data_IF_874333232651
#
_entry.id   IF_874333232651
#
_cell.length_a   1.000
_cell.length_b   1.000
_cell.length_c   1.000
_cell.angle_alpha   90.00
_cell.angle_beta   90.00
_cell.angle_gamma   90.00
#
_symmetry.space_group_name_H-M   'P 1'
#
loop_
_entity.id
_entity.type
_entity.pdbx_description
1 polymer ?
#
# COMPACT_ATOMS: atom_id res chain seq x y z
N UNK A 1 7.36 2.24 -31.58
CA UNK A 1 7.79 1.13 -30.91
C UNK A 1 7.22 0.13 -29.81
N UNK A 2 6.68 1.41 -29.06
CA UNK A 2 5.91 0.97 -27.56
C UNK A 2 4.46 1.94 -27.49
N UNK A 3 4.05 2.51 -28.70
CA UNK A 3 2.70 3.35 -28.71
C UNK A 3 1.69 3.03 -27.68
N UNK A 4 1.46 1.35 -27.71
CA UNK A 4 0.51 0.61 -26.94
C UNK A 4 0.73 0.84 -25.49
N UNK A 5 2.01 1.07 -24.79
CA UNK A 5 2.52 1.23 -23.57
C UNK A 5 1.64 2.70 -23.22
N UNK A 6 1.63 3.82 -23.91
CA UNK A 6 1.48 5.30 -23.72
C UNK A 6 -0.38 5.27 -24.31
N UNK A 7 -1.04 4.68 -24.75
CA UNK A 7 -1.90 4.48 -24.80
C UNK A 7 -3.00 4.51 -23.78
N UNK A 8 -4.41 5.31 -23.37
CA UNK A 8 -5.38 4.80 -21.96
C UNK A 8 -5.76 3.49 -22.00
N UNK A 9 -6.07 3.31 -20.88
CA UNK A 9 -6.76 2.08 -20.79
C UNK A 9 -7.72 2.25 -19.52
N UNK A 10 -8.65 1.24 -19.69
CA UNK A 10 -10.13 1.37 -19.07
C UNK A 10 -10.02 0.34 -18.07
N UNK A 11 -10.09 0.19 -16.93
CA UNK A 11 -10.11 -0.97 -16.18
C UNK A 11 -11.45 -0.92 -15.08
N UNK A 12 -12.50 -0.96 -15.56
CA UNK A 12 -13.95 -1.16 -15.73
C UNK A 12 -14.11 0.05 -15.16
N UNK A 13 -14.27 0.85 -14.18
CA UNK A 13 -14.89 2.47 -14.03
C UNK A 13 -13.99 3.42 -14.19
N UNK A 14 -12.23 2.91 -13.57
CA UNK A 14 -11.50 3.68 -14.04
C UNK A 14 -10.52 3.83 -15.20
N UNK A 15 -10.01 4.68 -15.73
CA UNK A 15 -9.57 5.55 -16.53
C UNK A 15 -7.99 5.69 -16.10
N UNK A 16 -6.75 5.01 -16.86
CA UNK A 16 -5.52 4.77 -16.75
C UNK A 16 -4.99 5.95 -17.67
N UNK A 17 -4.30 7.17 -17.99
CA UNK A 17 -3.60 7.57 -19.14
C UNK A 17 -3.07 7.28 -19.63
N UNK A 18 -2.30 6.05 -19.27
CA UNK A 18 -1.47 5.08 -20.02
C UNK A 18 -1.37 3.48 -19.36
N UNK A 19 -0.54 2.46 -19.53
CA UNK A 19 -0.34 1.58 -19.05
C UNK A 19 1.22 1.28 -18.42
N UNK A 20 1.85 1.76 -17.68
CA UNK A 20 2.88 2.34 -17.02
C UNK A 20 2.15 2.18 -15.41
N UNK A 21 2.42 1.08 -15.17
CA UNK A 21 1.75 0.81 -13.61
C UNK A 21 3.34 0.35 -12.70
N UNK A 22 3.38 1.25 -11.10
CA UNK A 22 4.20 1.38 -10.39
C UNK A 22 3.51 0.01 -9.47
N UNK A 23 4.29 -0.95 -9.04
CA UNK A 23 4.23 -1.59 -8.43
C UNK A 23 4.24 -1.61 -6.86
N UNK A 24 3.66 -2.43 -6.21
CA UNK A 24 3.86 -2.32 -4.62
C UNK A 24 5.71 -2.49 -4.28
N UNK A 25 5.88 -0.86 -3.37
CA UNK A 25 7.33 -1.53 -3.11
C UNK A 25 7.20 -0.73 -1.48
N UNK A 26 7.64 -2.04 -0.62
CA UNK A 26 8.03 -1.03 0.75
C UNK A 26 8.67 -0.35 1.15
N UNK A 27 8.55 0.48 1.31
CA UNK A 27 9.17 1.97 1.23
C UNK A 27 9.72 2.32 3.23
N UNK A 28 9.27 1.62 3.66
CA UNK A 28 9.34 1.84 5.40
C UNK A 28 9.13 3.49 5.73
N UNK A 29 8.61 4.23 5.07
CA UNK A 29 8.57 5.77 5.24
C UNK A 29 7.33 5.90 6.16
N UNK A 30 6.81 5.06 6.42
CA UNK A 30 5.24 5.08 7.46
C UNK A 30 6.16 4.97 9.19
N UNK A 31 7.85 4.89 9.08
CA UNK A 31 8.36 4.25 10.56
C UNK A 31 8.77 5.71 10.63
N UNK A 32 8.48 6.99 10.01
CA UNK A 32 9.06 8.35 10.24
C UNK A 32 7.82 9.00 11.06
N UNK A 33 6.54 8.59 11.06
CA UNK A 33 4.92 8.73 11.62
C UNK A 33 5.13 8.38 13.17
N UNK A 34 4.57 8.81 13.90
CA UNK A 34 4.71 8.89 15.56
C UNK A 34 4.34 7.34 15.92
N UNK A 35 3.55 6.89 14.98
CA UNK A 35 2.55 5.12 15.25
C UNK A 35 3.70 4.67 14.69
N UNK A 36 4.18 4.61 13.68
CA UNK A 36 5.37 4.13 12.64
C UNK A 36 4.63 3.32 11.88
N UNK A 37 2.87 3.91 11.40
CA UNK A 37 2.24 3.15 10.70
C UNK A 37 1.13 3.85 9.81
N UNK A 38 1.59 5.22 9.88
CA UNK A 38 0.42 6.33 9.23
C UNK A 38 1.53 6.84 8.06
N UNK A 39 0.47 7.18 6.98
CA UNK A 39 1.28 8.15 5.93
C UNK A 39 1.72 9.36 5.98
N UNK A 40 3.13 9.46 5.49
CA UNK A 40 4.09 10.21 5.51
C UNK A 40 4.15 11.80 4.86
N UNK A 41 4.30 12.46 5.16
CA UNK A 41 4.71 13.13 3.64
C UNK A 41 5.99 12.77 2.93
N UNK A 42 6.34 12.68 3.30
CA UNK A 42 7.85 11.92 2.34
C UNK A 42 7.45 10.98 1.46
N UNK A 43 6.49 10.01 2.19
CA UNK A 43 5.58 8.91 1.49
C UNK A 43 4.82 9.23 0.33
N UNK A 44 4.10 10.42 0.54
CA UNK A 44 3.46 11.14 0.10
C UNK A 44 4.18 11.66 -1.31
N UNK A 45 5.46 12.48 -1.71
CA UNK A 45 6.52 12.90 -2.09
C UNK A 45 6.50 12.06 -2.96
N UNK A 46 7.04 10.36 -2.26
CA UNK A 46 7.94 9.28 -2.86
C UNK A 46 6.65 9.11 -4.09
N UNK A 47 5.01 9.23 -4.16
CA UNK A 47 4.10 8.60 -5.19
C UNK A 47 3.93 9.54 -5.65
N UNK A 48 3.82 10.94 -5.39
CA UNK A 48 3.79 12.18 -6.31
C UNK A 48 4.66 12.51 -7.22
N UNK A 49 6.46 11.90 -7.07
CA UNK A 49 7.43 12.05 -7.99
C UNK A 49 6.97 11.07 -9.15
N UNK A 50 6.75 10.20 -8.81
CA UNK A 50 6.29 8.91 -9.83
C UNK A 50 5.40 9.07 -10.81
N UNK A 51 3.68 9.81 -10.23
CA UNK A 51 2.94 10.25 -11.17
C UNK A 51 3.03 11.85 -11.74
N UNK A 52 4.32 12.45 -11.50
CA UNK A 52 4.51 13.56 -12.24
C UNK A 52 5.61 12.58 -13.69
N UNK A 53 6.40 11.85 -13.07
CA UNK A 53 7.51 11.58 -14.27
C UNK A 53 6.31 10.66 -14.90
N UNK A 54 4.77 10.35 -15.10
CA UNK A 54 3.99 10.04 -16.23
C UNK A 54 3.42 8.46 -16.06
N UNK A 55 3.87 7.71 -14.82
CA UNK A 55 3.29 6.34 -14.87
C UNK A 55 1.48 6.95 -14.53
N UNK A 56 0.66 5.81 -15.13
CA UNK A 56 -0.86 5.92 -14.66
C UNK A 56 -0.90 5.20 -13.74
N UNK A 57 -0.66 4.41 -12.87
CA UNK A 57 -1.22 4.14 -11.60
C UNK A 57 -0.36 3.82 -10.70
N UNK A 58 -0.28 4.07 -9.02
CA UNK A 58 1.09 3.68 -8.28
C UNK A 58 0.13 3.17 -7.56
N UNK A 59 0.66 1.93 -7.06
CA UNK A 59 0.36 0.80 -6.23
C UNK A 59 1.12 1.09 -4.45
N UNK A 60 0.06 1.54 -3.98
CA UNK A 60 0.67 2.12 -2.32
C UNK A 60 1.24 0.85 -1.72
N UNK A 61 2.10 0.96 -0.93
CA UNK A 61 3.01 -0.04 -0.56
C UNK A 61 1.83 -1.24 0.36
N UNK A 62 2.52 -2.20 1.11
CA UNK A 62 1.91 -3.61 1.76
C UNK A 62 1.25 -2.49 2.93
N UNK A 63 0.18 -2.54 3.15
CA UNK A 63 -0.76 -1.92 4.29
C UNK A 63 -1.57 -3.19 4.61
N UNK A 64 -1.53 -2.75 6.23
CA UNK A 64 -2.29 -4.06 7.33
C UNK A 64 -3.35 -3.42 7.04
N UNK A 65 -4.48 -4.86 7.40
CA UNK A 65 -5.83 -4.59 7.22
C UNK A 65 -6.61 -4.83 9.00
N UNK A 66 -5.35 -5.18 9.29
CA UNK A 66 -5.75 -5.42 10.85
C UNK A 66 -4.43 -5.03 12.10
N UNK A 67 -5.50 -4.33 13.14
CA UNK A 67 -3.86 -4.22 14.01
C UNK A 67 -2.96 -5.16 14.50
N UNK A 68 -2.97 -6.22 14.52
CA UNK A 68 -2.66 -7.45 14.70
C UNK A 68 -1.26 -7.73 13.96
N UNK A 69 -1.55 -7.33 12.69
CA UNK A 69 -0.38 -7.62 11.82
C UNK A 69 -0.08 -6.86 11.31
N UNK A 70 0.07 -5.45 11.91
CA UNK A 70 0.70 -4.10 11.27
C UNK A 70 1.72 -3.85 12.02
N UNK A 71 3.30 -4.42 11.04
CA UNK A 71 4.23 -4.32 12.41
C UNK A 71 5.12 -2.63 12.00
N UNK A 72 5.64 -2.42 12.93
CA UNK A 72 6.46 -1.01 12.67
C UNK A 72 6.91 -0.92 11.12
N UNK A 73 6.60 0.27 11.00
CA UNK A 73 7.49 0.54 9.25
C UNK A 73 6.25 0.00 8.27
N UNK A 74 4.96 -0.68 8.69
CA UNK A 74 4.13 -0.92 7.53
C UNK A 74 3.10 0.24 7.67
N UNK A 75 2.10 0.47 6.42
CA UNK A 75 1.04 1.33 6.79
C UNK A 75 -0.02 0.26 7.25
N UNK A 76 -0.95 1.20 7.54
CA UNK A 76 -2.00 0.78 7.88
C UNK A 76 -3.42 1.25 7.93
N UNK A 77 -4.52 0.20 8.04
CA UNK A 77 -5.72 0.92 7.41
C UNK A 77 -6.92 -0.04 8.04
N UNK A 78 -6.03 -0.66 9.23
CA UNK A 78 -6.88 -0.88 9.95
C UNK A 78 -8.32 0.35 11.11
N UNK A 79 -7.57 1.12 11.16
CA UNK A 79 -8.45 2.11 12.07
C UNK A 79 -8.70 3.26 11.05
N UNK A 80 -9.89 3.45 11.57
CA UNK A 80 -10.78 5.08 11.12
C UNK A 80 -9.15 6.30 10.99
N UNK A 81 -8.35 6.19 11.80
CA UNK A 81 -7.23 7.36 12.01
C UNK A 81 -6.51 7.16 10.72
N UNK A 82 -6.97 6.64 10.47
CA UNK A 82 -5.54 6.23 9.00
C UNK A 82 -6.19 6.87 7.67
N UNK A 83 -7.45 7.51 7.90
CA UNK A 83 -8.66 7.58 6.31
C UNK A 83 -7.84 8.88 5.84
N UNK A 84 -7.25 9.83 7.00
CA UNK A 84 -7.05 11.08 6.42
C UNK A 84 -5.47 11.05 5.72
N UNK A 85 -4.68 10.47 6.35
CA UNK A 85 -3.42 10.20 5.79
C UNK A 85 -3.26 9.74 4.38
N UNK A 86 -4.48 8.56 4.13
CA UNK A 86 -4.45 7.82 2.63
C UNK A 86 -5.27 8.92 2.12
N UNK A 87 -6.54 9.65 2.30
CA UNK A 87 -6.91 10.89 1.34
C UNK A 87 -5.99 11.46 0.74
N UNK A 88 -4.81 12.54 2.04
CA UNK A 88 -4.18 13.22 1.12
C UNK A 88 -3.10 12.72 0.26
N UNK A 89 -2.91 11.21 0.28
CA UNK A 89 -2.06 10.47 -0.59
C UNK A 89 -2.69 10.53 -1.94
N UNK A 90 -3.78 10.12 -1.70
CA UNK A 90 -4.73 10.13 -3.19
C UNK A 90 -4.88 11.04 -3.64
N UNK A 91 -5.17 12.22 -3.05
CA UNK A 91 -5.56 13.14 -3.54
C UNK A 91 -3.92 14.00 -4.16
N UNK A 92 -3.07 14.10 -3.76
CA UNK A 92 -1.77 14.38 -4.13
C UNK A 92 -1.56 13.64 -5.81
N UNK A 93 -2.12 12.53 -5.52
CA UNK A 93 -1.26 11.57 -6.67
C UNK A 93 -2.20 12.06 -7.80
N UNK A 94 -3.49 11.81 -7.18
CA UNK A 94 -4.62 12.32 -8.31
C UNK A 94 -4.29 13.85 -8.93
N UNK A 95 -4.46 14.65 -8.39
CA UNK A 95 -3.71 16.45 -9.00
C UNK A 95 -2.32 16.17 -9.72
N UNK A 96 -1.48 15.17 -9.63
CA UNK A 96 -0.16 15.03 -10.36
C UNK A 96 -0.89 13.92 -11.69
N UNK A 97 -1.96 13.86 -11.84
CA UNK A 97 -2.74 13.25 -13.00
C UNK A 97 -2.05 11.40 -13.09
N UNK A 98 -1.63 10.73 -11.70
CA UNK A 98 -1.60 9.17 -11.52
C UNK A 98 -2.84 9.08 -11.06
N UNK A 99 -3.45 7.90 -10.78
CA UNK A 99 -4.25 6.69 -10.00
C UNK A 99 -3.44 6.29 -9.09
N UNK A 100 -4.06 5.83 -7.92
CA UNK A 100 -3.88 5.15 -6.76
C UNK A 100 -4.81 3.50 -6.78
N UNK A 101 -3.78 2.33 -6.41
CA UNK A 101 -4.34 1.58 -5.32
C UNK A 101 -3.29 1.06 -4.32
N UNK A 102 -4.25 0.57 -3.07
CA UNK A 102 -3.38 -0.32 -2.11
C UNK A 102 -2.98 -1.37 -2.28
N UNK A 103 -1.98 -1.92 -1.50
CA UNK A 103 -1.70 -3.67 -1.25
C UNK A 103 -2.19 -3.71 -0.02
N UNK A 104 -3.36 -4.50 -0.11
CA UNK A 104 -4.15 -4.79 1.20
C UNK A 104 -3.45 -5.87 1.58
N UNK A 105 -2.85 -6.44 3.03
CA UNK A 105 -2.20 -7.06 3.51
C UNK A 105 -2.89 -7.71 5.14
N UNK A 106 -2.52 -8.79 5.29
CA UNK A 106 -2.77 -9.80 6.14
C UNK A 106 -1.98 -10.89 6.69
N UNK A 107 -0.78 -10.70 7.74
CA UNK A 107 0.79 -11.24 7.77
C UNK A 107 0.33 -12.70 7.98
N UNK A 108 -0.59 -12.96 8.67
CA UNK A 108 -0.50 -14.38 8.66
C UNK A 108 0.20 -15.08 9.03
N UNK A 109 0.84 -16.34 8.99
CA UNK A 109 2.48 -17.00 9.30
C UNK A 109 3.71 -15.96 9.13
N UNK A 110 3.60 -14.97 8.40
CA UNK A 110 4.45 -13.85 8.62
C UNK A 110 4.68 -13.24 9.68
N UNK A 111 3.65 -12.81 10.26
CA UNK A 111 3.87 -11.68 11.85
C UNK A 111 4.66 -12.86 12.50
N UNK A 112 5.61 -12.52 12.88
CA UNK A 112 6.73 -12.84 13.95
C UNK A 112 6.05 -12.21 15.16
N UNK A 113 5.94 -13.14 16.10
CA UNK A 113 6.16 -14.07 17.29
C UNK A 113 5.35 -14.09 18.77
N UNK A 114 5.51 -12.47 19.29
CA UNK A 114 4.78 -12.57 20.55
C UNK A 114 3.18 -12.54 20.84
N UNK A 115 2.93 -12.48 19.39
CA UNK A 115 1.58 -11.91 18.84
C UNK A 115 1.19 -13.39 18.64
N UNK A 116 1.27 -14.08 18.54
CA UNK A 116 0.90 -15.65 17.95
C UNK A 116 -0.25 -16.30 18.14
N UNK A 117 -0.97 -16.38 19.58
CA UNK A 117 -2.27 -15.94 19.88
C UNK A 117 -3.54 -15.45 18.70
N UNK A 118 -2.86 -14.49 17.72
CA UNK A 118 -3.71 -13.43 17.23
C UNK A 118 -3.29 -14.31 15.54
N UNK A 119 -2.57 -14.92 15.33
CA UNK A 119 -2.37 -15.01 13.77
C UNK A 119 -3.67 -15.38 12.72
N UNK A 120 -4.24 -14.29 12.17
CA UNK A 120 -5.51 -14.88 11.24
C UNK A 120 -5.04 -16.16 10.14
N UNK A 121 -5.28 -17.21 9.71
CA UNK A 121 -5.09 -18.02 8.92
C UNK A 121 -5.96 -18.70 8.39
N UNK A 122 -6.41 -19.16 6.91
CA UNK A 122 -7.84 -19.71 6.43
C UNK A 122 -8.25 -20.79 7.01
N UNK A 123 -7.97 -21.41 7.61
CA UNK A 123 -7.86 -23.36 8.08
C UNK A 123 -7.14 -23.17 9.28
N UNK A 124 -7.16 -23.91 9.89
CA UNK A 124 -6.78 -24.27 11.38
C UNK A 124 -5.19 -25.28 10.83
N UNK A 125 -4.43 -24.74 10.63
CA UNK A 125 -3.14 -25.67 10.37
C UNK A 125 -2.38 -25.91 11.60
N UNK A 126 -2.07 -27.18 11.41
CA UNK A 126 -1.55 -27.70 12.65
C UNK A 126 -0.31 -27.35 12.36
N UNK A 127 0.49 -25.78 13.30
CA UNK A 127 1.67 -25.40 13.21
C UNK A 127 2.78 -26.29 13.62
N UNK A 128 3.64 -26.52 12.65
CA UNK A 128 4.97 -27.48 13.13
C UNK A 128 5.64 -26.68 14.56
N UNK A 129 6.18 -27.23 15.30
CA UNK A 129 7.06 -27.26 16.56
C UNK A 129 7.83 -26.13 16.22
N UNK A 130 8.58 -26.11 14.90
CA UNK A 130 9.39 -24.98 14.19
C UNK A 130 9.54 -24.14 14.00
N UNK A 131 8.13 -23.53 13.65
CA UNK A 131 7.49 -21.49 13.24
C UNK A 131 6.92 -21.42 14.86
#
# INVERSE_FOLDING_TARGET
MFDKLFEPIQIRGMELRNRVVMSAMGTHESAESEDGKSVTDKLIAYHVARAKGGNGLNTVEVTSVDAPSAPFGFLSIAEDKYIAGFKKLNDAVHEAGGKTCIQLWQGGLAVASDQMAQILVPNDLPLSPQY
#
